data_IF_117038686386
#
_entry.id   IF_117038686386
#
_cell.length_a   1.000
_cell.length_b   1.000
_cell.length_c   1.000
_cell.angle_alpha   90.00
_cell.angle_beta   90.00
_cell.angle_gamma   90.00
#
_symmetry.space_group_name_H-M   'P 1'
#
loop_
_entity.id
_entity.type
_entity.pdbx_description
1 polymer ?
#
# COMPACT_ATOMS: atom_id res chain seq x y z
N UNK A 1 -0.17 7.05 13.15
CA UNK A 1 -0.27 6.50 13.59
C UNK A 1 -0.59 5.50 13.09
N UNK A 2 -0.91 3.90 13.74
CA UNK A 2 -1.20 3.04 12.93
C UNK A 2 -2.20 2.33 13.19
N UNK A 3 -2.84 1.96 11.94
CA UNK A 3 -4.11 1.25 12.45
C UNK A 3 -4.22 -0.20 12.70
N UNK A 4 -4.77 -0.44 13.80
CA UNK A 4 -5.01 -1.46 15.32
C UNK A 4 -4.61 -2.78 13.96
N UNK A 5 -3.84 -3.75 14.32
CA UNK A 5 -3.65 -4.84 13.85
C UNK A 5 -3.55 -6.23 14.90
N UNK A 6 -3.49 -7.29 14.29
CA UNK A 6 -3.12 -8.72 15.19
C UNK A 6 -2.23 -9.45 14.12
N UNK A 7 -1.16 -9.88 14.60
CA UNK A 7 -0.50 -9.63 16.07
C UNK A 7 0.09 -8.05 16.07
N UNK A 8 0.05 -7.63 17.69
CA UNK A 8 0.18 -6.20 17.78
C UNK A 8 1.94 -6.29 18.38
N UNK A 9 2.66 -7.30 18.75
CA UNK A 9 4.05 -7.04 18.61
C UNK A 9 4.47 -7.81 17.47
N UNK A 10 6.04 -7.85 17.33
CA UNK A 10 6.43 -8.41 15.76
C UNK A 10 6.40 -10.01 15.04
N UNK A 11 5.58 -10.51 15.43
CA UNK A 11 5.43 -11.62 15.06
C UNK A 11 4.56 -11.68 13.75
N UNK A 12 4.03 -12.20 13.22
CA UNK A 12 2.90 -12.47 11.83
C UNK A 12 2.25 -13.73 12.09
N UNK A 13 1.31 -13.87 11.73
CA UNK A 13 0.53 -15.03 11.31
C UNK A 13 1.42 -15.77 10.30
N UNK A 14 1.33 -17.07 9.92
CA UNK A 14 1.67 -17.81 8.61
C UNK A 14 0.39 -18.77 8.11
N UNK A 15 0.51 -18.95 6.96
CA UNK A 15 -0.54 -19.44 6.14
C UNK A 15 -0.13 -20.93 6.69
N UNK A 16 -1.21 -22.06 6.76
CA UNK A 16 -1.30 -23.16 7.26
C UNK A 16 -1.06 -23.91 5.68
N UNK A 17 -1.65 -23.39 4.50
CA UNK A 17 -1.70 -23.75 2.66
C UNK A 17 -2.23 -22.72 2.04
N UNK A 18 -2.24 -22.97 0.71
CA UNK A 18 -2.95 -22.36 0.13
C UNK A 18 -3.91 -23.26 -0.59
N UNK A 19 -5.26 -22.80 -0.76
CA UNK A 19 -6.27 -23.84 -1.16
C UNK A 19 -6.30 -23.14 -3.00
N UNK A 20 -6.73 -21.82 -2.74
CA UNK A 20 -6.96 -21.28 -3.98
C UNK A 20 -6.06 -20.04 -4.35
N UNK A 21 -5.20 -20.58 -5.49
CA UNK A 21 -3.94 -19.24 -5.64
C UNK A 21 -5.02 -17.67 -6.16
N UNK A 22 -5.74 -18.09 -6.66
CA UNK A 22 -6.72 -16.80 -7.05
C UNK A 22 -6.10 -15.71 -8.37
N UNK A 23 -4.45 -15.78 -8.43
CA UNK A 23 -4.41 -15.33 -9.96
C UNK A 23 -4.66 -16.26 -10.91
N UNK A 24 -5.23 -15.64 -11.73
CA UNK A 24 -5.41 -16.10 -12.94
C UNK A 24 -4.69 -17.80 -13.04
N UNK A 25 -5.27 -18.69 -13.10
CA UNK A 25 -4.88 -20.20 -12.19
C UNK A 25 -4.00 -20.80 -12.94
N UNK A 26 -2.32 -21.16 -12.29
CA UNK A 26 -1.23 -21.90 -12.90
C UNK A 26 -1.79 -23.42 -12.68
N UNK A 27 -1.66 -24.16 -13.96
CA UNK A 27 -1.71 -25.80 -13.55
C UNK A 27 -0.40 -26.17 -12.93
N UNK A 28 -0.09 -27.10 -12.28
CA UNK A 28 1.26 -27.46 -11.45
C UNK A 28 2.52 -27.68 -12.68
N UNK A 29 3.38 -26.62 -12.53
CA UNK A 29 5.19 -26.50 -13.04
C UNK A 29 6.10 -25.67 -12.76
N UNK A 30 6.82 -25.66 -13.48
CA UNK A 30 8.08 -24.86 -12.95
C UNK A 30 7.74 -23.72 -13.43
N UNK A 31 8.55 -22.48 -11.85
CA UNK A 31 8.53 -21.45 -11.71
C UNK A 31 9.58 -20.63 -12.95
N UNK A 32 10.68 -21.58 -13.38
CA UNK A 32 10.98 -20.43 -14.09
C UNK A 32 10.75 -20.71 -15.59
N UNK A 33 9.93 -21.43 -16.23
CA UNK A 33 9.03 -21.47 -16.90
C UNK A 33 8.06 -20.27 -17.28
N UNK A 34 7.27 -20.38 -16.09
CA UNK A 34 6.28 -19.22 -16.14
C UNK A 34 6.92 -17.62 -16.13
N UNK A 35 7.95 -17.63 -15.74
CA UNK A 35 8.58 -16.18 -15.50
C UNK A 35 10.07 -15.44 -16.00
N UNK A 36 10.53 -16.77 -16.39
CA UNK A 36 11.89 -16.52 -16.53
C UNK A 36 12.56 -17.07 -18.20
N UNK A 37 11.98 -18.46 -18.61
CA UNK A 37 12.82 -18.90 -19.62
C UNK A 37 11.49 -19.50 -19.88
N UNK A 38 10.34 -19.49 -20.08
CA UNK A 38 9.63 -20.20 -20.76
C UNK A 38 8.86 -19.72 -22.41
N UNK A 39 8.93 -20.24 -23.32
CA UNK A 39 8.18 -19.76 -24.40
C UNK A 39 6.60 -19.48 -24.39
N UNK A 40 5.66 -18.66 -25.18
CA UNK A 40 4.73 -18.34 -24.81
C UNK A 40 3.52 -19.28 -25.34
N UNK A 41 3.91 -20.34 -25.65
CA UNK A 41 3.48 -21.44 -25.93
C UNK A 41 3.52 -22.40 -24.53
N UNK A 42 4.82 -22.34 -24.09
CA UNK A 42 4.82 -23.08 -22.73
C UNK A 42 4.14 -22.44 -21.89
N UNK A 43 4.43 -21.37 -21.63
CA UNK A 43 3.43 -19.86 -20.65
C UNK A 43 2.26 -20.50 -20.86
N UNK A 44 1.39 -20.07 -21.92
CA UNK A 44 0.03 -20.59 -21.96
C UNK A 44 -0.54 -22.33 -22.04
N UNK A 45 -0.10 -22.91 -22.04
CA UNK A 45 -0.04 -24.34 -21.45
C UNK A 45 0.01 -24.88 -20.08
N UNK A 46 0.52 -23.66 -19.06
CA UNK A 46 0.73 -23.84 -17.60
C UNK A 46 -0.97 -22.93 -17.17
N UNK A 47 -1.35 -21.94 -18.30
CA UNK A 47 -2.69 -21.38 -17.79
C UNK A 47 -3.40 -22.23 -17.59
N UNK A 48 -4.50 -21.90 -16.74
CA UNK A 48 -5.95 -22.40 -16.23
C UNK A 48 -7.02 -22.35 -17.57
N UNK A 49 -6.97 -21.49 -17.65
CA UNK A 49 -7.64 -20.56 -18.88
C UNK A 49 -8.90 -20.06 -18.12
N UNK A 50 -8.69 -19.98 -16.57
CA UNK A 50 -10.22 -18.88 -15.85
C UNK A 50 -8.91 -17.85 -15.75
N UNK A 51 -10.06 -16.49 -15.78
CA UNK A 51 -9.66 -15.20 -15.16
C UNK A 51 -9.62 -14.86 -13.55
N UNK A 52 -8.56 -14.44 -13.42
CA UNK A 52 -8.49 -13.75 -11.85
C UNK A 52 -9.46 -13.99 -11.10
N UNK A 53 -9.56 -15.17 -9.79
CA UNK A 53 -10.73 -15.23 -8.64
C UNK A 53 -10.14 -14.75 -7.06
N UNK A 54 -10.77 -14.61 -6.27
CA UNK A 54 -9.99 -14.29 -5.00
C UNK A 54 -9.53 -15.57 -4.74
N UNK A 55 -8.35 -15.02 -3.83
CA UNK A 55 -7.26 -16.19 -3.28
C UNK A 55 -7.95 -16.93 -1.89
N UNK A 56 -7.90 -18.42 -1.50
CA UNK A 56 -8.30 -19.13 -0.38
C UNK A 56 -7.06 -19.85 0.23
N UNK A 57 -7.16 -19.54 1.73
CA UNK A 57 -6.07 -20.05 1.55
C UNK A 57 -7.03 -20.84 3.87
N UNK A 58 -6.00 -21.77 3.95
CA UNK A 58 -6.14 -22.48 5.24
C UNK A 58 -4.93 -21.68 6.11
N UNK A 59 -6.12 -21.26 7.53
CA UNK A 59 -5.06 -20.33 8.73
C UNK A 59 -4.74 -21.99 9.77
N UNK A 60 -3.64 -21.70 10.29
CA UNK A 60 -3.54 -22.20 11.37
C UNK A 60 -4.13 -22.84 12.47
N UNK A 61 -4.62 -24.17 12.68
CA UNK A 61 -5.51 -24.29 14.32
C UNK A 61 -5.04 -23.01 15.37
N UNK A 62 -4.07 -23.05 15.70
CA UNK A 62 -3.89 -21.79 16.72
C UNK A 62 -4.23 -20.43 16.82
N UNK A 63 -4.75 -20.42 15.33
CA UNK A 63 -5.05 -19.01 15.54
C UNK A 63 -7.13 -18.96 15.40
N UNK A 64 -7.54 -20.77 15.24
CA UNK A 64 -9.22 -20.71 14.98
C UNK A 64 -10.05 -19.93 15.67
N UNK A 65 -9.73 -19.69 17.29
CA UNK A 65 -10.65 -18.69 18.00
C UNK A 65 -10.73 -17.29 17.44
N UNK A 66 -9.52 -16.52 17.43
CA UNK A 66 -9.39 -15.35 16.67
C UNK A 66 -10.07 -15.46 15.39
N UNK A 67 -10.46 -16.31 14.45
CA UNK A 67 -10.68 -16.44 13.03
C UNK A 67 -12.12 -16.72 13.26
N UNK A 68 -12.57 -17.44 14.17
CA UNK A 68 -14.31 -16.73 14.53
C UNK A 68 -14.80 -15.63 15.48
N UNK A 69 -14.09 -15.25 16.10
CA UNK A 69 -14.61 -13.82 16.35
C UNK A 69 -14.51 -12.70 15.39
N UNK A 70 -13.56 -13.15 14.22
CA UNK A 70 -13.40 -12.07 12.77
C UNK A 70 -14.31 -12.57 12.21
N UNK A 71 -15.05 -13.43 11.87
CA UNK A 71 -16.00 -13.62 10.89
C UNK A 71 -17.72 -13.44 11.22
N UNK A 72 -17.62 -12.82 12.82
CA UNK A 72 -18.49 -12.07 13.48
C UNK A 72 -18.90 -10.86 13.20
N UNK A 73 -17.42 -10.38 12.66
CA UNK A 73 -17.30 -8.75 12.77
C UNK A 73 -16.53 -8.36 10.99
N UNK A 74 -16.95 -9.07 9.85
CA UNK A 74 -16.74 -8.78 8.71
C UNK A 74 -16.95 -7.30 7.75
N UNK A 75 -18.35 -7.54 8.26
CA UNK A 75 -19.12 -6.23 7.88
C UNK A 75 -19.04 -5.08 8.39
N UNK A 76 -18.04 -4.82 9.44
CA UNK A 76 -17.92 -3.51 10.00
C UNK A 76 -15.74 -3.51 9.65
N UNK A 77 -15.81 -4.22 8.37
CA UNK A 77 -14.67 -4.15 7.99
C UNK A 77 -12.92 -4.49 8.03
N UNK A 78 -13.19 -5.90 8.16
CA UNK A 78 -11.50 -6.92 8.46
C UNK A 78 -11.05 -6.71 7.55
N UNK A 79 -9.65 -6.53 7.05
CA UNK A 79 -8.77 -6.49 6.56
C UNK A 79 -7.84 -6.99 6.41
N UNK A 80 -6.84 -8.25 5.93
CA UNK A 80 -5.66 -8.36 5.68
C UNK A 80 -4.26 -8.03 5.08
N UNK A 81 -2.95 -7.79 5.88
CA UNK A 81 -1.59 -7.31 4.89
C UNK A 81 -1.13 -8.55 5.05
N UNK A 82 -0.35 -8.81 3.50
CA UNK A 82 0.60 -10.15 3.98
C UNK A 82 1.32 -10.06 2.96
N UNK A 83 2.46 -10.99 2.94
CA UNK A 83 3.51 -11.10 1.72
C UNK A 83 2.91 -12.46 0.94
N UNK A 84 1.89 -12.42 0.40
CA UNK A 84 0.85 -13.17 -0.46
C UNK A 84 2.04 -14.14 -1.73
N UNK A 85 3.06 -13.69 -2.34
CA UNK A 85 3.09 -14.40 -3.41
C UNK A 85 4.70 -14.34 -3.22
N UNK A 86 5.51 -13.11 -2.17
CA UNK A 86 6.77 -12.99 -2.17
C UNK A 86 7.12 -12.03 -1.48
N UNK A 87 8.49 -12.03 -0.76
CA UNK A 87 8.60 -11.30 0.78
C UNK A 87 8.85 -9.96 0.29
N UNK A 88 9.00 -9.55 -0.96
CA UNK A 88 9.54 -8.05 -1.03
C UNK A 88 8.31 -7.24 -1.70
N UNK A 89 6.66 -7.73 -1.68
CA UNK A 89 6.21 -7.49 -2.07
C UNK A 89 4.82 -7.85 -1.05
N UNK A 90 4.42 -7.30 -0.42
CA UNK A 90 3.03 -7.22 0.42
C UNK A 90 1.75 -6.21 -0.08
N UNK A 91 0.79 -6.54 -0.13
CA UNK A 91 -0.76 -6.34 -0.58
C UNK A 91 -2.01 -6.40 1.10
N UNK A 92 -2.71 -5.49 0.75
CA UNK A 92 -3.70 -5.07 1.87
C UNK A 92 -5.06 -5.67 1.50
N UNK A 93 -6.04 -6.58 1.41
CA UNK A 93 -7.04 -6.78 0.62
C UNK A 93 -8.52 -7.34 1.96
N UNK A 94 -9.33 -6.77 1.71
CA UNK A 94 -10.31 -7.15 2.48
C UNK A 94 -10.90 -8.69 2.55
N UNK A 95 -11.28 -9.04 3.98
CA UNK A 95 -11.48 -10.54 3.94
C UNK A 95 -12.90 -10.59 3.40
N UNK A 96 -13.06 -11.62 2.56
CA UNK A 96 -14.73 -12.15 1.92
C UNK A 96 -15.13 -12.86 2.90
N UNK A 97 -14.79 -13.92 3.12
CA UNK A 97 -15.62 -14.87 3.76
C UNK A 97 -14.28 -15.13 4.85
N UNK A 98 -14.74 -15.99 5.88
CA UNK A 98 -14.05 -17.10 6.93
C UNK A 98 -15.01 -18.20 7.04
N UNK A 99 -14.33 -19.71 6.52
CA UNK A 99 -15.32 -20.50 7.47
C UNK A 99 -14.43 -21.44 8.35
N UNK A 100 -15.13 -21.41 9.25
CA UNK A 100 -14.26 -21.93 10.74
C UNK A 100 -14.77 -23.46 10.47
N UNK A 101 -15.31 -24.06 9.83
CA UNK A 101 -15.75 -25.64 10.12
C UNK A 101 -14.04 -25.79 9.14
N UNK A 102 -13.92 -25.52 7.78
CA UNK A 102 -13.39 -25.78 7.06
C UNK A 102 -11.59 -25.08 7.44
N UNK A 103 -11.57 -23.98 7.90
CA UNK A 103 -10.45 -23.62 9.09
C UNK A 103 -9.92 -22.54 7.26
N UNK A 104 -11.28 -21.61 6.84
CA UNK A 104 -10.40 -21.41 5.33
C UNK A 104 -10.71 -19.58 5.50
N UNK A 105 -9.94 -18.78 4.68
CA UNK A 105 -10.07 -17.22 4.51
C UNK A 105 -10.47 -17.57 2.94
N UNK A 106 -11.29 -16.29 2.73
CA UNK A 106 -11.82 -15.89 1.20
C UNK A 106 -11.39 -14.55 0.82
N UNK A 107 -10.33 -14.05 0.51
CA UNK A 107 -10.02 -12.79 0.13
C UNK A 107 -11.15 -12.18 -0.69
N UNK A 108 -11.70 -10.98 -0.37
CA UNK A 108 -12.54 -10.24 -1.71
C UNK A 108 -12.44 -10.07 -2.91
N UNK A 109 -10.98 -9.84 -3.10
CA UNK A 109 -10.62 -9.72 -4.15
C UNK A 109 -9.36 -10.36 -5.20
N UNK A 110 -8.90 -10.94 -6.33
CA UNK A 110 -7.88 -11.03 -6.30
C UNK A 110 -6.50 -10.15 -5.87
N UNK A 111 -6.20 -10.96 -5.68
CA UNK A 111 -4.39 -10.14 -4.89
C UNK A 111 -3.42 -10.39 -6.50
N UNK A 112 -2.52 -9.04 -6.86
CA UNK A 112 -2.02 -9.14 -8.32
C UNK A 112 -1.25 -10.56 -7.79
N UNK A 113 -1.20 -11.07 -9.03
CA UNK A 113 -0.55 -12.73 -9.48
C UNK A 113 -0.77 -13.81 -8.41
N UNK A 114 -1.69 -13.05 -7.52
CA UNK A 114 -2.33 -14.46 -6.81
C UNK A 114 -1.44 -14.45 -5.22
N UNK A 115 -1.71 -15.78 -4.48
CA UNK A 115 -0.98 -16.03 -2.98
C UNK A 115 -0.61 -17.36 -3.27
N UNK A 116 0.22 -17.21 -2.15
CA UNK A 116 1.09 -18.67 -2.02
C UNK A 116 2.84 -18.03 -3.20
N UNK A 117 3.72 -18.96 -2.06
CA UNK A 117 4.66 -18.87 -2.93
C UNK A 117 5.12 -18.96 -4.03
N UNK A 118 5.89 -18.26 -5.02
CA UNK A 118 5.93 -18.17 -6.48
C UNK A 118 7.09 -19.46 -6.34
N UNK A 119 8.13 -19.84 -5.48
CA UNK A 119 8.84 -20.94 -5.57
C UNK A 119 8.35 -22.10 -5.09
N UNK A 120 7.11 -22.52 -4.21
CA UNK A 120 6.62 -23.24 -4.13
C UNK A 120 4.92 -23.60 -4.17
N UNK A 121 4.86 -24.12 -5.77
CA UNK A 121 3.62 -23.95 -6.11
C UNK A 121 2.87 -25.25 -5.97
N UNK A 122 1.33 -25.64 -6.11
CA UNK A 122 0.65 -24.74 -5.88
C UNK A 122 -0.01 -24.20 -4.34
N UNK A 123 0.51 -24.54 -3.62
CA UNK A 123 0.40 -24.56 -2.71
C UNK A 123 0.78 -23.82 -1.44
N UNK A 124 2.08 -22.81 -1.94
CA UNK A 124 2.77 -22.46 -0.96
C UNK A 124 3.55 -22.75 -0.67
N UNK A 125 4.62 -22.40 0.14
CA UNK A 125 5.76 -22.73 1.52
C UNK A 125 5.45 -22.85 2.74
N UNK A 126 3.68 -22.23 3.08
CA UNK A 126 3.40 -22.72 4.39
C UNK A 126 4.19 -20.95 5.57
N UNK A 127 5.12 -20.40 4.87
CA UNK A 127 5.62 -19.21 5.68
C UNK A 127 5.15 -17.98 5.51
N UNK A 128 4.23 -18.17 4.08
CA UNK A 128 3.48 -16.38 3.42
C UNK A 128 2.66 -16.28 5.10
N UNK A 129 3.47 -14.99 5.21
CA UNK A 129 3.41 -13.91 6.79
C UNK A 129 1.75 -13.45 6.05
N UNK A 130 1.23 -12.92 7.32
CA UNK A 130 0.03 -12.11 7.09
C UNK A 130 -0.25 -11.30 8.57
N UNK A 131 -0.75 -10.20 8.63
CA UNK A 131 -1.62 -9.45 10.22
C UNK A 131 -2.95 -9.54 9.32
N UNK A 132 -4.21 -9.41 10.52
CA UNK A 132 -5.14 -8.66 10.21
C UNK A 132 -4.97 -7.38 10.67
N UNK A 133 -6.01 -6.26 9.89
CA UNK A 133 -6.14 -5.08 10.09
C UNK A 133 -7.40 -4.56 10.38
N UNK A 134 -7.74 -3.45 10.60
CA UNK A 134 -8.81 -2.55 11.08
C UNK A 134 -9.93 -3.95 11.65
N UNK A 135 -9.09 -3.89 13.85
CA UNK A 135 -10.14 -4.50 14.24
C UNK A 135 -10.33 -3.90 15.74
N UNK A 136 -11.17 -3.81 16.04
CA UNK A 136 -11.67 -2.28 17.33
C UNK A 136 -11.00 -3.46 18.79
N UNK A 137 -11.33 -4.60 18.42
CA UNK A 137 -10.92 -5.11 19.57
C UNK A 137 -9.24 -4.85 19.55
N UNK A 138 -8.78 -5.07 18.94
CA UNK A 138 -7.28 -4.88 18.37
C UNK A 138 -6.60 -3.44 18.69
N UNK A 139 -7.74 -2.37 19.17
CA UNK A 139 -7.38 -1.45 19.03
C UNK A 139 -6.75 -1.24 21.04
N UNK A 140 -5.77 -1.55 21.39
CA UNK A 140 -5.04 -1.87 23.00
C UNK A 140 -3.82 -1.47 22.75
N UNK A 141 -2.97 -0.44 22.08
CA UNK A 141 -2.27 0.48 22.36
C UNK A 141 -2.21 2.11 22.16
N UNK A 142 -1.57 2.99 23.01
CA UNK A 142 -1.66 4.30 22.52
C UNK A 142 -1.10 4.65 21.20
N UNK A 143 -1.99 5.11 20.81
CA UNK A 143 -1.92 5.70 18.90
C UNK A 143 -2.40 5.05 18.37
N UNK A 144 -3.35 3.40 18.21
CA UNK A 144 -3.88 2.93 17.83
C UNK A 144 -5.31 3.39 17.45
N UNK A 145 -6.20 2.84 15.80
CA UNK A 145 -7.51 3.23 15.46
C UNK A 145 -7.83 2.53 14.82
N UNK A 146 -9.40 2.22 14.52
CA UNK A 146 -10.25 1.21 13.46
C UNK A 146 -11.53 1.86 13.67
N UNK A 147 -11.73 1.85 12.20
CA UNK A 147 -13.28 2.63 11.79
C UNK A 147 -13.85 1.46 11.48
N UNK A 148 -15.12 1.59 12.75
CA UNK A 148 -16.08 0.69 11.66
C UNK A 148 -16.70 1.14 10.68
N UNK A 149 -17.54 0.25 9.81
CA UNK A 149 -17.71 1.18 8.22
C UNK A 149 -19.04 0.75 8.24
N UNK A 150 -19.77 -0.47 9.14
CA UNK A 150 -21.02 -0.72 9.34
C UNK A 150 -22.00 0.84 10.06
N UNK A 151 -21.37 1.18 11.19
CA UNK A 151 -21.96 2.04 12.09
C UNK A 151 -21.29 3.62 12.00
N UNK A 152 -19.98 3.42 10.98
CA UNK A 152 -19.58 5.27 10.19
C UNK A 152 -18.81 5.57 11.75
N UNK A 153 -17.91 4.55 12.68
CA UNK A 153 -17.32 5.33 13.94
C UNK A 153 -15.93 4.87 13.27
N UNK A 154 -15.45 5.84 13.85
CA UNK A 154 -13.96 5.81 14.10
C UNK A 154 -13.74 5.68 15.79
N UNK A 155 -13.04 4.87 15.90
CA UNK A 155 -12.18 4.37 17.37
C UNK A 155 -10.57 4.97 17.18
N UNK A 156 -10.64 5.34 18.38
CA UNK A 156 -8.80 6.10 18.81
C UNK A 156 -8.73 5.81 20.10
N UNK A 157 -7.39 5.48 20.22
CA UNK A 157 -6.98 5.21 21.68
C UNK A 157 -5.77 6.46 21.24
N UNK A 158 -6.24 7.45 21.96
CA UNK A 158 -5.24 8.58 21.88
C UNK A 158 -4.32 8.37 22.89
N UNK A 159 -2.55 8.53 22.22
CA UNK A 159 -1.01 8.10 22.98
C UNK A 159 -1.02 9.49 23.99
N UNK A 160 -2.15 10.96 24.42
CA UNK A 160 -2.04 11.95 24.98
C UNK A 160 -2.97 12.91 24.90
N UNK A 161 -3.43 13.99 25.74
CA UNK A 161 -4.76 14.46 25.85
C UNK A 161 -4.61 15.12 24.11
N UNK A 162 -6.05 15.32 24.20
CA UNK A 162 -7.02 15.50 22.23
C UNK A 162 -6.84 16.91 22.75
N UNK A 163 -6.81 17.93 23.41
CA UNK A 163 -7.46 19.54 23.83
C UNK A 163 -5.90 20.57 22.23
N UNK A 164 -6.36 20.77 21.74
CA UNK A 164 -5.73 21.27 20.60
C UNK A 164 -5.18 20.46 19.35
N UNK A 165 -5.52 19.33 19.63
CA UNK A 165 -5.48 18.50 18.47
C UNK A 165 -6.18 18.32 17.47
N UNK A 166 -5.13 18.37 16.40
CA UNK A 166 -5.73 18.09 15.10
C UNK A 166 -5.93 17.40 14.65
N UNK A 167 -7.03 16.61 13.94
CA UNK A 167 -7.03 15.42 13.31
C UNK A 167 -7.29 15.46 12.01
N UNK A 168 -7.05 14.67 11.29
CA UNK A 168 -6.91 14.64 9.26
C UNK A 168 -7.28 12.98 9.36
N UNK A 169 -8.06 12.87 8.51
CA UNK A 169 -8.73 11.87 7.96
C UNK A 169 -8.76 12.33 6.26
N UNK A 170 -8.49 11.42 5.35
CA UNK A 170 -8.61 11.61 3.97
C UNK A 170 -9.57 10.93 3.20
N UNK A 171 -10.75 11.31 2.23
CA UNK A 171 -11.38 10.65 1.80
C UNK A 171 -10.90 10.88 0.04
N UNK A 172 -10.08 11.58 -0.38
CA UNK A 172 -9.73 12.10 -1.57
C UNK A 172 -8.87 11.60 -2.06
N UNK A 173 -9.11 10.64 -3.34
CA UNK A 173 -8.32 9.37 -3.95
C UNK A 173 -7.27 10.23 -5.04
N UNK A 174 -7.66 11.35 -5.60
CA UNK A 174 -6.87 11.99 -6.97
C UNK A 174 -5.25 12.74 -6.14
N UNK A 175 -4.84 13.02 -6.63
CA UNK A 175 -3.52 13.42 -6.41
C UNK A 175 -3.86 15.16 -6.11
N UNK A 176 -3.73 15.50 -4.80
CA UNK A 176 -3.80 17.30 -4.52
C UNK A 176 -3.37 18.01 -5.61
N UNK A 177 -2.56 18.30 -6.57
CA UNK A 177 -1.60 19.19 -7.58
C UNK A 177 -1.67 17.86 -8.46
N UNK A 178 -2.06 18.49 -9.88
CA UNK A 178 -2.13 17.70 -10.81
C UNK A 178 -1.70 18.55 -12.51
N UNK A 179 -0.48 18.43 -12.57
CA UNK A 179 -0.33 19.26 -14.08
C UNK A 179 -0.01 18.64 -15.29
N UNK A 180 -0.81 18.54 -16.24
CA UNK A 180 -0.86 18.34 -17.24
C UNK A 180 -0.80 18.93 -18.66
N UNK A 181 0.27 18.64 -19.49
CA UNK A 181 0.53 19.51 -20.63
C UNK A 181 1.21 21.06 -20.42
N UNK A 182 1.48 21.38 -19.49
CA UNK A 182 1.72 22.70 -18.74
C UNK A 182 3.20 22.64 -18.85
N UNK A 183 3.57 24.21 -19.04
CA UNK A 183 5.42 24.53 -19.05
C UNK A 183 5.45 25.49 -18.22
N UNK A 184 6.62 25.46 -17.56
CA UNK A 184 7.08 26.72 -16.66
C UNK A 184 6.11 26.87 -15.45
N UNK A 185 5.94 26.09 -14.80
CA UNK A 185 4.73 26.44 -13.70
C UNK A 185 5.87 25.56 -12.66
N UNK A 186 5.68 26.33 -11.46
CA UNK A 186 6.35 25.97 -9.90
C UNK A 186 5.53 26.56 -8.98
N UNK A 187 5.68 25.23 -8.50
CA UNK A 187 5.35 25.17 -6.85
C UNK A 187 6.44 25.63 -6.02
N UNK A 188 6.51 26.52 -5.13
CA UNK A 188 7.51 26.86 -4.13
C UNK A 188 7.12 26.98 -2.54
N UNK A 189 7.48 26.26 -1.60
CA UNK A 189 7.13 26.78 -0.26
C UNK A 189 6.10 27.06 0.36
N UNK A 190 5.39 25.25 -0.40
CA UNK A 190 3.84 24.77 0.47
C UNK A 190 3.89 23.65 1.24
N UNK A 191 2.98 23.18 1.42
CA UNK A 191 2.70 22.41 2.04
C UNK A 191 1.67 21.42 1.72
N UNK A 192 1.69 20.25 1.00
CA UNK A 192 0.72 19.33 0.35
C UNK A 192 0.32 17.97 0.84
N UNK A 193 -0.42 18.03 1.93
CA UNK A 193 -1.05 17.04 2.76
C UNK A 193 -2.20 16.51 2.58
N UNK A 194 -2.82 15.35 3.39
CA UNK A 194 -4.16 14.54 2.91
C UNK A 194 -4.78 14.19 2.18
N UNK A 195 -4.18 12.93 1.09
CA UNK A 195 -4.80 12.74 0.27
C UNK A 195 -4.84 11.05 0.36
N UNK A 196 -5.40 10.04 -0.14
CA UNK A 196 -5.52 8.95 -0.40
C UNK A 196 -5.09 8.57 -1.72
N UNK A 197 -4.60 9.50 -2.71
CA UNK A 197 -4.01 9.35 -4.01
C UNK A 197 -2.66 10.03 -3.73
N UNK A 198 -1.75 10.17 -4.87
CA UNK A 198 -0.07 11.23 -5.08
C UNK A 198 -0.11 12.70 -4.41
N UNK A 199 0.63 12.87 -3.97
CA UNK A 199 1.01 14.30 -3.29
C UNK A 199 0.84 15.19 -4.62
N UNK A 200 1.44 15.24 -5.68
CA UNK A 200 1.62 15.76 -7.04
C UNK A 200 1.86 14.79 -7.86
N UNK A 201 1.04 14.92 -8.77
CA UNK A 201 1.45 14.17 -10.55
C UNK A 201 1.38 15.58 -11.22
N UNK A 202 3.07 15.15 -11.84
CA UNK A 202 2.74 15.64 -13.55
C UNK A 202 2.88 15.08 -14.39
N UNK A 203 1.65 14.85 -15.70
CA UNK A 203 1.87 14.37 -16.77
C UNK A 203 2.08 15.06 -18.33
N UNK A 204 3.27 14.55 -18.22
CA UNK A 204 4.25 15.64 -19.77
C UNK A 204 4.03 17.14 -19.19
N UNK A 205 4.25 17.29 -20.57
CA UNK A 205 5.06 19.15 -20.28
C UNK A 205 6.46 19.39 -20.15
N UNK A 206 6.68 20.73 -20.08
CA UNK A 206 8.11 20.93 -19.77
C UNK A 206 8.90 22.06 -19.05
N UNK A 207 9.84 21.61 -18.18
CA UNK A 207 10.62 22.62 -17.04
C UNK A 207 9.21 23.00 -16.19
N UNK A 208 8.29 21.81 -15.81
CA UNK A 208 8.06 22.44 -14.30
C UNK A 208 8.35 21.78 -13.20
N UNK A 209 7.99 22.49 -12.11
CA UNK A 209 9.25 22.68 -10.69
C UNK A 209 8.34 22.42 -9.47
N UNK A 210 8.71 21.66 -8.62
CA UNK A 210 8.76 21.50 -6.94
C UNK A 210 9.75 22.33 -6.36
N UNK A 211 10.08 22.72 -5.72
CA UNK A 211 10.84 23.86 -5.03
C UNK A 211 10.50 23.95 -3.57
N UNK A 212 11.48 23.50 -2.12
CA UNK A 212 11.48 23.87 -0.98
C UNK A 212 9.77 23.34 -0.36
N UNK A 213 8.90 22.01 -1.29
CA UNK A 213 7.80 22.02 -0.74
C UNK A 213 8.35 20.86 0.03
N UNK A 214 7.11 20.68 1.47
CA UNK A 214 6.77 19.78 2.09
C UNK A 214 5.85 18.87 1.56
N UNK A 215 5.80 17.64 1.12
CA UNK A 215 4.66 16.86 1.24
C UNK A 215 4.74 15.85 1.79
N UNK A 216 3.21 15.38 2.57
CA UNK A 216 3.28 14.48 3.81
C UNK A 216 1.52 14.09 4.14
N UNK A 217 1.65 13.08 4.58
CA UNK A 217 0.27 12.44 5.00
C UNK A 217 -0.45 11.88 3.97
N UNK A 218 0.45 11.02 2.50
CA UNK A 218 -0.09 10.79 1.65
C UNK A 218 -0.45 9.29 1.34
N UNK A 219 -1.43 8.66 1.04
CA UNK A 219 -1.38 7.41 0.56
C UNK A 219 -0.93 6.64 0.02
N UNK A 220 -0.19 7.44 -1.56
CA UNK A 220 0.40 7.12 -2.42
C UNK A 220 1.88 7.39 -2.47
N UNK A 221 2.19 8.02 -3.83
CA UNK A 221 3.99 9.17 -3.74
C UNK A 221 3.91 9.98 -3.30
N UNK A 222 5.02 10.98 -2.96
CA UNK A 222 5.10 12.09 -2.80
C UNK A 222 4.79 13.18 -4.41
N UNK A 223 5.59 12.55 -5.12
CA UNK A 223 5.22 12.93 -6.38
C UNK A 223 5.91 12.53 -7.30
N UNK A 224 4.59 12.09 -8.37
CA UNK A 224 4.51 11.34 -9.61
C UNK A 224 5.31 11.63 -11.02
N UNK A 225 5.80 11.87 -12.06
CA UNK A 225 6.27 12.32 -12.75
C UNK A 225 5.99 11.23 -14.29
N UNK A 226 5.12 11.54 -15.40
CA UNK A 226 4.54 10.76 -16.02
C UNK A 226 5.51 11.61 -17.45
N UNK A 227 6.13 11.06 -18.67
CA UNK A 227 6.73 11.76 -19.58
C UNK A 227 6.78 12.99 -19.62
N UNK A 228 7.23 14.09 -20.51
CA UNK A 228 7.36 15.22 -20.21
C UNK A 228 8.58 15.50 -20.34
N UNK A 229 9.72 16.77 -20.30
CA UNK A 229 10.99 16.90 -20.23
C UNK A 229 11.36 17.78 -19.50
N UNK A 230 12.76 17.75 -18.75
CA UNK A 230 13.17 18.97 -17.72
C UNK A 230 12.15 19.35 -16.42
N UNK A 231 11.43 18.24 -16.14
CA UNK A 231 11.08 18.54 -14.48
C UNK A 231 12.17 18.31 -13.50
N UNK A 232 11.87 19.39 -12.47
CA UNK A 232 12.33 19.69 -11.37
C UNK A 232 11.94 18.78 -9.82
N UNK A 233 12.50 18.28 -9.19
CA UNK A 233 11.72 18.23 -7.86
C UNK A 233 12.83 18.61 -6.99
N UNK A 234 13.10 19.60 -6.25
CA UNK A 234 14.46 20.19 -5.91
C UNK A 234 14.17 20.67 -4.44
N UNK A 235 15.02 20.35 -3.27
CA UNK A 235 14.86 21.20 -1.84
C UNK A 235 13.61 20.98 -1.08
N UNK A 236 12.73 19.66 -1.48
CA UNK A 236 11.62 19.16 -1.09
C UNK A 236 11.77 18.05 -0.05
N UNK A 237 10.89 18.08 1.30
CA UNK A 237 10.62 17.33 2.37
C UNK A 237 9.18 16.38 1.92
N UNK A 238 10.03 15.12 1.72
CA UNK A 238 9.08 14.11 1.39
C UNK A 238 8.77 12.97 2.44
N UNK A 239 7.92 13.03 3.23
CA UNK A 239 7.67 12.03 4.56
C UNK A 239 6.05 11.54 4.78
N UNK A 240 5.99 10.64 5.73
CA UNK A 240 4.69 10.19 5.45
C UNK A 240 3.82 9.78 4.37
N UNK A 241 4.61 8.78 3.58
CA UNK A 241 3.90 8.67 2.56
C UNK A 241 3.57 7.05 2.12
N UNK A 242 2.43 6.61 2.00
CA UNK A 242 1.89 5.02 1.80
C UNK A 242 2.76 4.50 0.55
N UNK A 243 3.58 5.05 -0.46
CA UNK A 243 3.99 4.28 -1.18
C UNK A 243 5.49 5.05 -1.74
N UNK A 244 6.11 5.58 -2.05
CA UNK A 244 7.04 5.49 -2.64
C UNK A 244 7.46 7.25 -2.42
N UNK A 245 8.74 7.95 -2.67
CA UNK A 245 9.24 9.36 -2.65
C UNK A 245 8.65 10.04 -3.57
N UNK A 246 9.25 9.59 -4.87
CA UNK A 246 9.70 10.39 -6.48
C UNK A 246 9.73 9.13 -7.58
N UNK A 247 8.30 9.32 -8.02
CA UNK A 247 8.17 8.10 -9.02
C UNK A 247 8.58 9.06 -10.56
N UNK A 248 9.67 8.50 -11.08
CA UNK A 248 10.03 9.59 -12.41
C UNK A 248 9.84 8.64 -13.83
N UNK A 249 8.84 8.92 -15.06
CA UNK A 249 9.25 8.38 -16.28
C UNK A 249 9.21 9.19 -17.33
N UNK A 250 10.17 8.77 -18.33
CA UNK A 250 9.68 9.99 -19.43
C UNK A 250 11.47 9.41 -20.66
N UNK A 251 11.30 10.50 -21.60
CA UNK A 251 12.01 9.92 -22.49
C UNK A 251 11.63 8.64 -23.72
N UNK A 252 12.61 8.51 -24.22
CA UNK A 252 12.59 7.57 -25.13
C UNK A 252 13.87 6.65 -25.14
N UNK A 253 13.43 5.34 -24.72
CA UNK A 253 14.47 4.30 -25.24
C UNK A 253 14.68 3.29 -26.21
N UNK A 254 13.48 3.92 -26.79
CA UNK A 254 13.16 2.77 -28.16
C UNK A 254 13.99 3.81 -29.60
N UNK A 255 13.76 5.13 -29.14
CA UNK A 255 14.31 5.95 -30.25
C UNK A 255 15.94 5.90 -30.71
N UNK A 256 16.19 5.94 -31.66
CA UNK A 256 17.99 6.23 -32.02
C UNK A 256 18.11 7.51 -32.53
N UNK A 257 19.15 8.10 -31.88
CA UNK A 257 19.74 7.79 -30.75
C UNK A 257 18.80 8.06 -29.55
N UNK A 258 18.95 7.29 -28.32
CA UNK A 258 17.55 7.30 -27.10
C UNK A 258 17.99 8.70 -26.85
N UNK A 259 16.20 9.18 -26.07
CA UNK A 259 15.93 10.99 -26.21
C UNK A 259 15.89 10.54 -24.70
N UNK A 260 16.99 11.38 -23.70
CA UNK A 260 16.63 11.66 -22.04
C UNK A 260 15.58 12.61 -21.73
N UNK A 261 14.67 12.19 -20.69
CA UNK A 261 13.56 13.20 -20.24
C UNK A 261 14.36 14.47 -19.84
N UNK A 262 15.65 14.44 -18.89
CA UNK A 262 16.33 15.48 -18.36
C UNK A 262 15.48 15.64 -16.71
N UNK A 263 14.25 15.08 -16.24
CA UNK A 263 13.83 15.23 -15.37
C UNK A 263 15.28 15.03 -13.98
N UNK A 264 14.70 15.98 -12.87
CA UNK A 264 15.69 16.18 -11.61
C UNK A 264 15.36 15.78 -10.01
N UNK A 265 16.10 14.88 -9.47
CA UNK A 265 15.25 14.91 -8.28
C UNK A 265 16.76 15.60 -7.24
N UNK A 266 16.47 16.70 -6.80
CA UNK A 266 18.06 17.00 -6.09
C UNK A 266 17.68 17.20 -4.69
N UNK A 267 18.64 17.65 -3.54
CA UNK A 267 18.73 17.89 -2.57
C UNK A 267 17.25 17.62 -1.91
N UNK A 268 16.96 17.12 -2.21
CA UNK A 268 15.79 16.32 -1.25
C UNK A 268 15.78 15.44 0.02
N UNK A 269 14.55 15.84 0.40
CA UNK A 269 15.25 14.72 2.33
C UNK A 269 13.83 13.72 1.67
N UNK A 270 13.94 12.63 1.85
CA UNK A 270 12.55 11.45 1.56
C UNK A 270 12.92 10.43 2.71
N UNK A 271 12.40 10.36 3.41
CA UNK A 271 12.42 9.13 3.99
C UNK A 271 10.62 8.73 4.49
N UNK A 272 10.37 7.95 5.59
CA UNK A 272 8.92 6.96 5.85
C UNK A 272 8.13 6.77 4.66
N UNK A 273 8.29 6.25 4.24
CA UNK A 273 7.72 6.27 2.80
C UNK A 273 7.67 3.71 2.97
N UNK A 274 6.46 3.89 2.09
CA UNK A 274 6.34 2.22 2.39
C UNK A 274 5.28 1.77 2.87
N UNK A 275 4.76 3.02 4.24
CA UNK A 275 3.57 2.51 4.59
C UNK A 275 2.47 1.65 4.51
N UNK A 276 2.02 1.67 3.03
CA UNK A 276 0.61 1.16 2.15
C UNK A 276 0.17 0.47 3.79
N UNK A 277 -1.72 0.96 4.14
CA UNK A 277 -2.14 0.23 4.89
C UNK A 277 -2.28 1.31 5.56
N UNK A 278 -1.36 2.03 6.28
CA UNK A 278 -1.48 2.64 7.79
C UNK A 278 -1.57 4.14 6.99
N UNK A 279 -3.14 3.80 6.58
CA UNK A 279 -4.19 5.75 6.87
C UNK A 279 -3.36 6.80 7.98
N UNK A 280 -2.26 7.32 8.33
CA UNK A 280 -2.49 7.99 9.55
C UNK A 280 -2.89 9.25 10.31
N UNK A 281 -4.07 8.77 10.73
CA UNK A 281 -4.28 9.70 11.91
C UNK A 281 -2.94 10.50 12.44
N UNK A 282 -3.46 11.92 12.30
CA UNK A 282 -2.12 12.82 13.07
C UNK A 282 -2.82 13.37 14.14
N UNK A 283 -2.04 14.35 15.20
CA UNK A 283 -2.02 15.21 15.93
C UNK A 283 -1.31 16.04 15.66
N UNK A 284 -0.98 16.93 15.23
CA UNK A 284 0.30 18.02 15.05
C UNK A 284 0.62 18.63 16.33
N UNK A 285 1.90 18.75 16.80
CA UNK A 285 2.66 19.19 18.17
C UNK A 285 2.70 20.96 17.67
N UNK A 286 2.16 22.06 18.33
CA UNK A 286 2.65 23.06 18.35
C UNK A 286 4.54 23.28 18.33
N UNK A 287 5.04 23.79 17.53
CA UNK A 287 6.45 24.57 18.43
C UNK A 287 5.95 25.29 18.86
N UNK A 288 6.50 25.19 20.01
CA UNK A 288 6.75 25.60 21.24
C UNK A 288 7.58 26.98 20.98
N UNK A 289 7.24 28.22 20.67
CA UNK A 289 8.52 28.78 20.77
C UNK A 289 8.89 29.58 21.15
N UNK A 290 10.08 29.15 21.23
CA UNK A 290 11.05 29.50 22.41
C UNK A 290 11.53 31.08 22.38
N UNK A 291 10.55 31.94 23.29
CA UNK A 291 10.89 33.53 23.30
C UNK A 291 12.35 33.73 23.67
N UNK A 292 12.92 34.21 22.82
CA UNK A 292 14.69 35.13 23.40
C UNK A 292 14.76 35.69 24.79
N UNK A 293 15.57 35.24 25.54
CA UNK A 293 15.66 36.43 26.62
C UNK A 293 16.66 37.18 26.33
#
# INVERSE_FOLDING_TARGET
MPISRYPNEHGAMTLKRVVVNGGGQEKPGSCRVYYDEGTPEQKRALESGEGPRPGVFEYRPEHAAAHAAWEEVLDRGVWLKGYWRVVWQNETVRVGAIDTENQTVTLAVPVSHGIGSKYHRPDGSSEEIYWVMNLLEAVDQPGEWAVDFQDKKLFFYPPGPLTNADILISDMESPIIEVRDAHHIEFRNITIEGTLGDGVRVVNGNKNALRSCTVRNVAKYGVVIEGGANHVVESCDLYALGAGGVGLSGGDAGSEPHVPAGHRVENCDIHHFGYEGETRLRIPHQEQNKQPC
#
